data_IF_374957795401
#
_entry.id   IF_374957795401
#
_cell.length_a   1.000
_cell.length_b   1.000
_cell.length_c   1.000
_cell.angle_alpha   90.00
_cell.angle_beta   90.00
_cell.angle_gamma   90.00
#
_symmetry.space_group_name_H-M   'P 1'
#
loop_
_entity.id
_entity.type
_entity.pdbx_description
1 polymer ?
#
# COMPACT_ATOMS: atom_id res chain seq x y z
N UNK A 1 -25.02 7.68 33.12
CA UNK A 1 -24.33 8.52 32.99
C UNK A 1 -23.04 9.00 32.66
N UNK A 2 -22.28 9.45 32.76
CA UNK A 2 -20.97 10.22 32.34
C UNK A 2 -20.33 9.02 31.95
N UNK A 3 -20.45 7.76 32.70
CA UNK A 3 -19.55 6.90 32.70
C UNK A 3 -19.30 6.55 31.21
N UNK A 4 -19.85 6.21 30.33
CA UNK A 4 -19.58 5.90 28.99
C UNK A 4 -18.99 7.26 27.98
N UNK A 5 -18.93 8.15 28.88
CA UNK A 5 -18.10 9.20 28.26
C UNK A 5 -16.56 8.88 28.25
N UNK A 6 -16.64 8.79 29.30
CA UNK A 6 -14.93 8.48 29.79
C UNK A 6 -14.52 7.46 28.95
N UNK A 7 -15.28 6.01 28.41
CA UNK A 7 -14.58 5.23 27.97
C UNK A 7 -14.01 5.22 26.34
N UNK A 8 -15.00 5.80 25.63
CA UNK A 8 -14.79 6.46 24.10
C UNK A 8 -13.44 7.22 24.31
N UNK A 9 -13.73 8.33 24.76
CA UNK A 9 -12.41 9.06 24.50
C UNK A 9 -11.09 8.58 24.74
N UNK A 10 -11.02 7.93 25.97
CA UNK A 10 -9.90 7.14 26.10
C UNK A 10 -9.35 6.48 25.51
N UNK A 11 -10.42 5.53 24.35
CA UNK A 11 -10.15 4.68 23.90
C UNK A 11 -9.33 5.48 22.25
N UNK A 12 -9.76 6.70 21.95
CA UNK A 12 -9.29 7.44 20.85
C UNK A 12 -7.98 7.65 21.68
N UNK A 13 -7.55 8.03 22.56
CA UNK A 13 -6.80 8.91 22.68
C UNK A 13 -5.45 8.00 23.00
N UNK A 14 -5.33 6.09 23.03
CA UNK A 14 -4.41 5.61 23.25
C UNK A 14 -4.29 5.04 22.11
N UNK A 15 -5.11 5.02 21.02
CA UNK A 15 -4.91 4.65 19.75
C UNK A 15 -4.11 5.36 19.08
N UNK A 16 -3.73 4.89 17.90
CA UNK A 16 -2.80 6.00 17.07
C UNK A 16 -3.67 6.92 15.93
N UNK A 17 -3.89 7.90 16.28
CA UNK A 17 -4.91 8.96 15.48
C UNK A 17 -4.83 8.84 13.67
N UNK A 18 -5.44 8.46 13.20
CA UNK A 18 -5.82 8.24 11.66
C UNK A 18 -5.72 9.26 11.00
N UNK A 19 -4.83 9.15 10.70
CA UNK A 19 -4.95 11.20 9.27
C UNK A 19 -5.39 10.58 8.08
N UNK A 20 -6.13 11.44 6.99
CA UNK A 20 -6.54 11.40 5.73
C UNK A 20 -4.98 10.38 5.32
N UNK A 21 -3.88 10.97 5.17
CA UNK A 21 -2.94 10.26 4.58
C UNK A 21 -2.28 8.69 5.00
N UNK A 22 -2.67 8.92 6.64
CA UNK A 22 -2.61 7.78 7.52
C UNK A 22 -3.50 6.43 6.42
N UNK A 23 -4.43 6.63 6.31
CA UNK A 23 -5.51 6.14 5.93
C UNK A 23 -5.34 5.81 4.14
N UNK A 24 -5.04 7.08 3.89
CA UNK A 24 -5.09 6.40 2.12
C UNK A 24 -3.66 5.52 1.78
N UNK A 25 -2.33 6.02 2.97
CA UNK A 25 -1.44 5.27 2.62
C UNK A 25 -1.59 3.71 3.03
N UNK A 26 -2.47 3.31 3.96
CA UNK A 26 -2.76 2.12 4.43
C UNK A 26 -3.52 1.38 2.91
N UNK A 27 -4.28 2.27 2.26
CA UNK A 27 -5.25 1.46 0.68
C UNK A 27 -4.01 1.58 -0.07
N UNK A 28 -3.26 2.31 0.16
CA UNK A 28 -1.60 2.28 -0.91
C UNK A 28 -1.39 0.67 -0.73
N UNK A 29 -1.00 0.30 0.64
CA UNK A 29 0.32 -0.45 0.91
C UNK A 29 -0.72 -2.06 0.33
N UNK A 30 -2.14 -2.07 0.72
CA UNK A 30 -3.13 -2.85 0.36
C UNK A 30 -2.63 -3.47 -1.09
N UNK A 31 -3.45 -2.09 -1.98
CA UNK A 31 -2.72 -2.30 -3.51
C UNK A 31 -1.79 -2.87 -4.02
N UNK A 32 -0.68 -2.48 -3.37
CA UNK A 32 0.92 -2.76 -3.54
C UNK A 32 0.84 -4.22 -3.19
N UNK A 33 0.16 -5.02 -1.85
CA UNK A 33 0.38 -5.98 -1.88
C UNK A 33 -0.19 -7.08 -2.65
N UNK A 34 -1.20 -6.48 -3.31
CA UNK A 34 -2.46 -7.17 -4.19
C UNK A 34 -1.68 -7.47 -5.32
N UNK A 35 -0.99 -6.53 -5.80
CA UNK A 35 0.13 -6.29 -7.19
C UNK A 35 1.19 -7.31 -6.77
N UNK A 36 1.70 -7.26 -5.91
CA UNK A 36 2.99 -8.16 -5.62
C UNK A 36 2.53 -9.80 -5.73
N UNK A 37 1.32 -9.47 -5.21
CA UNK A 37 0.45 -10.86 -5.27
C UNK A 37 -0.12 -12.03 -6.59
N UNK A 38 -0.12 -10.92 -7.16
CA UNK A 38 -0.26 -10.65 -8.61
C UNK A 38 0.61 -11.27 -9.63
N UNK A 39 1.68 -10.56 -9.17
CA UNK A 39 3.12 -10.79 -9.95
C UNK A 39 3.48 -11.91 -9.88
N UNK A 40 3.54 -12.94 -8.30
CA UNK A 40 4.07 -13.98 -7.95
C UNK A 40 3.06 -15.13 -8.10
N UNK A 41 1.94 -15.02 -8.44
CA UNK A 41 0.97 -15.84 -9.32
C UNK A 41 1.53 -15.92 -10.96
N UNK A 42 1.63 -14.95 -11.44
CA UNK A 42 2.30 -14.97 -12.97
C UNK A 42 3.65 -15.73 -12.81
N UNK A 43 4.19 -15.39 -12.13
CA UNK A 43 5.55 -15.83 -12.16
C UNK A 43 5.72 -17.80 -11.76
N UNK A 44 4.78 -17.97 -10.93
CA UNK A 44 4.53 -19.60 -10.88
C UNK A 44 4.01 -19.66 -12.08
N UNK A 45 3.10 -19.43 -13.04
CA UNK A 45 2.97 -20.29 -13.98
C UNK A 45 3.64 -20.30 -15.28
N UNK A 46 4.67 -19.62 -15.07
CA UNK A 46 5.55 -20.04 -15.66
C UNK A 46 6.40 -19.53 -17.07
N UNK A 47 5.15 -19.32 -17.44
CA UNK A 47 5.66 -19.08 -19.63
C UNK A 47 4.58 -18.77 -19.97
N UNK A 48 4.11 -17.52 -21.05
CA UNK A 48 2.92 -17.35 -21.49
C UNK A 48 2.06 -18.42 -22.73
N UNK A 49 2.68 -19.97 -22.40
CA UNK A 49 1.55 -20.66 -23.61
C UNK A 49 0.35 -21.16 -22.82
N UNK A 50 0.83 -21.03 -21.59
CA UNK A 50 -0.02 -21.44 -20.75
C UNK A 50 -1.16 -20.59 -20.53
N UNK A 51 -2.51 -21.61 -21.39
CA UNK A 51 -3.72 -21.07 -21.07
C UNK A 51 -4.21 -19.79 -19.96
N UNK A 52 -3.68 -20.02 -18.55
CA UNK A 52 -4.11 -19.83 -17.60
C UNK A 52 -3.11 -18.30 -17.36
N UNK A 53 -2.40 -18.04 -18.11
CA UNK A 53 -1.41 -16.99 -18.29
C UNK A 53 -2.05 -15.69 -18.64
N UNK A 54 -3.07 -15.93 -19.80
CA UNK A 54 -3.63 -14.44 -20.33
C UNK A 54 -4.82 -13.70 -19.05
N UNK A 55 -5.19 -14.99 -18.21
CA UNK A 55 -5.99 -14.93 -17.08
C UNK A 55 -5.00 -14.19 -15.58
N UNK A 56 -4.24 -14.71 -15.82
CA UNK A 56 -3.03 -14.16 -14.49
C UNK A 56 -2.42 -12.70 -14.81
N UNK A 57 -2.53 -12.74 -15.88
CA UNK A 57 -1.75 -11.48 -16.83
C UNK A 57 -2.27 -10.04 -16.58
N UNK A 58 -3.68 -10.33 -16.72
CA UNK A 58 -4.74 -9.31 -16.63
C UNK A 58 -5.08 -9.31 -15.52
N UNK A 59 -4.85 -9.79 -14.68
CA UNK A 59 -4.85 -10.28 -13.41
C UNK A 59 -3.60 -9.07 -12.57
N UNK A 60 -3.20 -9.17 -12.87
CA UNK A 60 -1.93 -8.30 -12.76
C UNK A 60 -1.36 -7.17 -12.97
N UNK A 61 -1.93 -6.95 -14.03
CA UNK A 61 -2.44 -5.45 -15.07
C UNK A 61 -3.47 -4.63 -13.99
N UNK A 62 -4.45 -5.47 -14.09
CA UNK A 62 -5.94 -4.29 -13.01
C UNK A 62 -5.13 -4.24 -11.97
N UNK A 63 -4.12 -4.92 -11.42
CA UNK A 63 -3.72 -4.68 -9.89
C UNK A 63 -2.73 -3.79 -10.09
N UNK A 64 -2.04 -3.30 -11.12
CA UNK A 64 -1.13 -2.54 -11.07
C UNK A 64 -1.80 -1.64 -11.42
N UNK A 65 -3.21 -1.61 -11.80
CA UNK A 65 -3.65 -0.05 -12.31
C UNK A 65 -4.14 0.21 -11.43
N UNK A 66 -4.71 -0.23 -9.90
CA UNK A 66 -5.21 -0.30 -8.77
C UNK A 66 -4.40 0.50 -8.11
N UNK A 67 -3.13 0.39 -7.97
CA UNK A 67 -1.74 0.59 -7.58
C UNK A 67 -1.53 1.80 -7.72
N UNK A 68 -1.09 1.99 -9.30
CA UNK A 68 -1.28 3.66 -9.71
C UNK A 68 -2.50 4.49 -8.72
N UNK A 69 -3.34 4.32 -9.63
CA UNK A 69 -4.56 5.27 -8.78
C UNK A 69 -4.53 5.59 -7.42
N UNK A 70 -4.06 4.43 -6.35
CA UNK A 70 -3.85 4.53 -5.10
C UNK A 70 -2.50 5.92 -5.40
N UNK A 71 -1.15 5.71 -6.12
CA UNK A 71 -0.06 6.40 -5.94
C UNK A 71 -0.76 7.88 -5.96
N UNK A 72 -1.55 8.43 -6.94
CA UNK A 72 -2.01 9.34 -7.25
C UNK A 72 -3.34 9.96 -6.55
N UNK A 73 -3.68 9.18 -6.01
CA UNK A 73 -4.68 9.90 -4.80
C UNK A 73 -4.08 10.20 -3.94
N UNK A 74 -2.96 9.14 -3.20
CA UNK A 74 -1.91 9.67 -2.29
C UNK A 74 -1.21 10.87 -2.38
N UNK A 75 -0.80 10.87 -3.14
CA UNK A 75 0.05 12.02 -4.05
C UNK A 75 -0.67 13.72 -3.97
N UNK A 76 -1.95 13.34 -4.24
CA UNK A 76 -2.81 14.61 -4.36
C UNK A 76 -3.21 15.09 -2.98
N UNK A 77 -3.31 14.22 -1.82
CA UNK A 77 -3.63 14.74 -0.29
C UNK A 77 -2.42 15.57 -0.22
N UNK A 78 -3.17 17.03 0.71
CA UNK A 78 -2.30 17.79 1.72
C UNK A 78 -2.08 17.14 2.76
N UNK A 79 -0.59 17.05 3.34
CA UNK A 79 -0.09 16.52 4.18
C UNK A 79 -0.67 17.69 5.44
N UNK A 80 -1.53 17.52 6.29
CA UNK A 80 -1.79 17.89 7.59
C UNK A 80 -1.12 17.72 8.85
N UNK A 81 -0.10 16.97 8.87
CA UNK A 81 0.50 16.78 10.00
C UNK A 81 2.16 16.46 9.70
N UNK A 82 2.95 17.21 10.70
CA UNK A 82 4.55 16.41 10.06
C UNK A 82 4.60 14.81 10.17
N UNK A 83 3.97 14.29 10.92
CA UNK A 83 4.01 12.82 10.83
C UNK A 83 3.87 12.24 9.68
N UNK A 84 3.40 12.93 8.86
CA UNK A 84 2.96 12.02 7.49
C UNK A 84 3.64 12.10 6.57
N UNK A 85 4.77 12.78 6.77
CA UNK A 85 5.87 13.42 5.79
C UNK A 85 6.57 12.28 5.72
N UNK A 86 6.84 11.24 6.44
CA UNK A 86 7.45 9.87 5.75
C UNK A 86 6.57 8.80 5.25
N UNK A 87 5.37 9.17 4.99
CA UNK A 87 4.57 8.40 4.43
C UNK A 87 4.73 8.62 2.97
N UNK A 88 4.83 10.37 2.74
CA UNK A 88 4.94 10.53 1.49
C UNK A 88 6.51 10.06 0.96
N UNK A 89 7.29 9.84 1.36
CA UNK A 89 8.45 9.45 0.93
C UNK A 89 8.38 7.76 0.58
N UNK A 90 7.86 7.06 1.74
CA UNK A 90 7.76 5.45 1.20
C UNK A 90 6.79 5.55 -0.21
N UNK A 91 5.71 6.41 -0.15
CA UNK A 91 4.95 6.51 -1.83
C UNK A 91 5.82 7.02 -2.82
N UNK A 92 6.66 7.68 -2.21
CA UNK A 92 7.56 7.84 -3.54
C UNK A 92 8.49 6.91 -4.05
N UNK A 93 9.27 5.87 -2.81
CA UNK A 93 9.63 5.21 -3.45
C UNK A 93 9.32 3.78 -4.12
N UNK A 94 7.76 3.51 -3.83
CA UNK A 94 7.23 2.96 -4.32
C UNK A 94 7.12 3.52 -5.59
N UNK A 95 6.72 4.70 -5.92
CA UNK A 95 6.39 5.26 -7.26
C UNK A 95 7.80 4.80 -8.46
N UNK A 96 9.05 4.91 -7.55
CA UNK A 96 10.35 4.86 -8.26
C UNK A 96 10.25 3.32 -8.73
N UNK A 97 10.14 2.61 -7.92
CA UNK A 97 9.88 1.00 -8.05
C UNK A 97 9.07 0.91 -9.14
N UNK A 98 8.24 1.63 -9.17
CA UNK A 98 7.14 1.06 -10.21
C UNK A 98 7.84 0.94 -11.68
N UNK A 99 8.05 1.83 -11.71
CA UNK A 99 9.15 2.71 -13.15
C UNK A 99 10.49 1.80 -13.82
N UNK A 100 10.85 0.97 -12.25
CA UNK A 100 11.77 -0.01 -13.01
C UNK A 100 11.47 -1.56 -13.10
N UNK A 101 10.12 -1.79 -12.82
CA UNK A 101 9.62 -2.85 -13.38
C UNK A 101 10.49 -3.64 -12.47
N UNK A 102 11.14 -4.05 -11.73
CA UNK A 102 11.56 -5.66 -11.26
C UNK A 102 10.95 -6.44 -10.40
N UNK A 103 9.73 -7.56 -10.59
CA UNK A 103 9.39 -8.13 -9.70
C UNK A 103 10.07 -8.49 -8.12
N UNK A 104 10.75 -8.60 -8.71
CA UNK A 104 11.54 -8.99 -7.20
C UNK A 104 12.59 -7.77 -6.51
N UNK A 105 12.51 -7.06 -7.02
CA UNK A 105 13.03 -5.59 -6.00
C UNK A 105 11.58 -5.29 -5.48
N UNK A 106 10.35 -5.19 -6.34
CA UNK A 106 8.74 -4.84 -5.87
C UNK A 106 8.49 -5.80 -4.50
N UNK A 107 8.52 -6.69 -3.85
CA UNK A 107 8.17 -7.38 -2.78
C UNK A 107 9.55 -7.45 -2.03
N UNK A 108 10.67 -6.98 -2.81
CA UNK A 108 11.43 -6.60 -1.42
C UNK A 108 11.26 -5.15 -0.86
N UNK A 109 10.85 -4.29 -1.54
CA UNK A 109 10.31 -2.91 -1.29
C UNK A 109 9.06 -3.20 -0.24
N UNK A 110 7.83 -3.67 -1.05
CA UNK A 110 6.61 -4.01 -0.19
C UNK A 110 7.09 -4.37 1.29
N UNK A 111 7.94 -5.02 1.24
CA UNK A 111 8.27 -6.04 2.97
C UNK A 111 9.05 -4.83 3.27
N UNK A 112 9.59 -3.80 3.21
CA UNK A 112 10.47 -3.11 3.61
C UNK A 112 9.22 -1.61 3.98
N UNK A 113 8.73 -1.61 3.57
CA UNK A 113 7.67 -0.30 3.75
C UNK A 113 6.52 -1.26 4.45
N UNK A 114 5.83 -2.05 4.60
CA UNK A 114 4.73 -2.97 5.51
C UNK A 114 5.92 -2.47 6.81
N UNK A 115 7.42 -2.76 7.18
CA UNK A 115 7.98 -2.84 8.26
C UNK A 115 8.16 -1.39 8.64
N UNK A 116 8.61 -0.40 7.83
CA UNK A 116 8.82 0.62 8.19
C UNK A 116 7.42 1.44 8.58
N UNK A 117 6.10 1.12 7.79
CA UNK A 117 4.96 1.64 8.00
C UNK A 117 4.17 1.11 9.55
N UNK A 118 4.60 -0.07 9.80
CA UNK A 118 3.68 -0.49 11.00
C UNK A 118 4.88 0.02 12.30
N UNK A 119 5.98 0.20 12.07
CA UNK A 119 7.01 0.28 13.24
C UNK A 119 6.47 2.39 13.82
N UNK A 120 5.92 2.49 12.79
CA UNK A 120 5.48 4.31 12.97
C UNK A 120 4.21 4.20 13.87
N UNK A 121 3.35 3.30 14.06
CA UNK A 121 2.26 2.91 14.77
C UNK A 121 2.15 2.05 15.81
#
# INVERSE_FOLDING_TARGET
>A
MAIHTVITPLAANEAPRETIASSAFSALLQAQSAFVRAERDLEDIGHSQDPAYDFWLRDAELAQEVLTRALHHFHALPLEVPEDRPLRRMALLIDAMLGNEEPGDARCLHRKMQLAFFAQF
#
